data_IF_860343892997
#
_entry.id   IF_860343892997
#
_cell.length_a   1.000
_cell.length_b   1.000
_cell.length_c   1.000
_cell.angle_alpha   90.00
_cell.angle_beta   90.00
_cell.angle_gamma   90.00
#
_symmetry.space_group_name_H-M   'P 1'
#
loop_
_entity.id
_entity.type
_entity.pdbx_description
1 polymer ?
#
# COMPACT_ATOMS: atom_id res chain seq x y z
N UNK A 1 -12.74 39.96 -3.70
CA UNK A 1 -13.04 39.36 -2.11
C UNK A 1 -12.72 37.82 -2.41
N UNK A 2 -11.46 37.42 -1.72
CA UNK A 2 -10.67 36.37 -2.43
C UNK A 2 -11.20 35.18 -2.02
N UNK A 3 -11.86 34.26 -2.74
CA UNK A 3 -12.17 33.22 -2.39
C UNK A 3 -11.07 31.38 -2.38
N UNK A 4 -10.92 31.74 -1.37
CA UNK A 4 -9.98 29.96 -0.36
C UNK A 4 -9.08 29.00 -1.58
N UNK A 5 -7.71 29.27 -1.74
CA UNK A 5 -6.81 28.69 -1.92
C UNK A 5 -6.58 27.38 -0.42
N UNK A 6 -7.37 26.42 -0.32
CA UNK A 6 -7.04 25.65 0.78
C UNK A 6 -6.33 24.49 -0.04
N UNK A 7 -4.53 24.90 -0.02
CA UNK A 7 -3.45 24.10 -0.59
C UNK A 7 -2.98 22.91 0.43
N UNK A 8 -4.00 22.05 0.80
CA UNK A 8 -3.70 20.87 1.41
C UNK A 8 -2.33 20.76 0.63
N UNK A 9 -1.16 20.60 1.27
CA UNK A 9 0.62 20.09 0.78
C UNK A 9 -0.23 18.92 -0.13
N UNK A 10 0.18 18.89 -1.39
CA UNK A 10 -0.22 16.93 -2.31
C UNK A 10 1.04 16.77 -2.10
N UNK A 11 1.84 15.41 -2.13
CA UNK A 11 2.62 15.22 -1.99
C UNK A 11 2.56 13.62 -3.10
N UNK A 12 3.68 13.57 -4.17
CA UNK A 12 3.87 12.74 -4.91
C UNK A 12 4.59 10.95 -4.19
N UNK A 13 4.49 10.66 -4.07
CA UNK A 13 5.34 9.31 -3.85
C UNK A 13 4.91 8.17 -4.94
N UNK A 14 6.75 7.47 -4.69
CA UNK A 14 7.02 6.38 -5.42
C UNK A 14 6.98 5.28 -4.65
N UNK A 15 6.35 3.88 -4.67
CA UNK A 15 6.61 2.46 -4.19
C UNK A 15 7.38 1.62 -5.25
N UNK A 16 8.48 1.08 -4.40
CA UNK A 16 9.55 0.40 -5.29
C UNK A 16 9.46 -1.15 -4.86
N UNK A 17 10.14 -2.34 -5.78
CA UNK A 17 10.27 -3.50 -5.35
C UNK A 17 12.11 -3.27 -5.17
N UNK A 18 12.63 -3.75 -4.14
CA UNK A 18 13.91 -3.58 -3.90
C UNK A 18 14.58 -4.75 -5.08
N UNK A 19 14.33 -5.83 -4.96
CA UNK A 19 14.49 -7.23 -5.66
C UNK A 19 13.57 -7.55 -6.57
N UNK A 20 13.89 -7.67 -8.66
CA UNK A 20 13.03 -8.29 -9.44
C UNK A 20 12.64 -6.75 -10.39
N UNK A 21 11.60 -7.14 -11.80
CA UNK A 21 11.53 -6.32 -12.51
C UNK A 21 11.31 -4.70 -11.78
N UNK A 22 11.72 -3.97 -12.15
CA UNK A 22 11.47 -2.53 -11.93
C UNK A 22 10.17 -1.59 -12.27
N UNK A 23 9.21 -2.25 -11.51
CA UNK A 23 7.67 -1.58 -11.57
C UNK A 23 7.82 -0.58 -9.93
N UNK A 24 7.30 0.14 -10.09
CA UNK A 24 6.95 1.28 -9.35
C UNK A 24 6.14 1.83 -9.37
N UNK A 25 4.78 1.86 -8.58
CA UNK A 25 3.37 2.84 -8.08
C UNK A 25 3.76 4.11 -7.77
N UNK A 26 3.51 5.21 -8.71
CA UNK A 26 3.45 6.28 -8.59
C UNK A 26 1.90 6.83 -7.59
N UNK A 27 1.91 7.12 -6.62
CA UNK A 27 0.75 8.28 -6.19
C UNK A 27 0.75 9.45 -5.31
N UNK A 28 -0.68 10.27 -5.27
CA UNK A 28 -0.30 11.50 -4.53
C UNK A 28 -1.22 10.98 -3.41
N UNK A 29 -0.95 12.22 -2.26
CA UNK A 29 -1.61 12.11 -1.05
C UNK A 29 -1.03 13.28 -0.13
N UNK A 30 -2.82 14.13 0.17
CA UNK A 30 -2.32 15.39 1.34
C UNK A 30 -2.35 14.77 2.55
N UNK A 31 -2.22 13.72 2.43
CA UNK A 31 -1.44 13.05 4.60
C UNK A 31 0.20 12.83 4.12
N UNK A 32 0.74 12.89 4.76
CA UNK A 32 2.48 12.67 4.40
C UNK A 32 3.11 10.78 3.81
N UNK A 33 3.76 10.67 3.33
CA UNK A 33 4.17 10.09 1.96
C UNK A 33 4.24 8.80 3.27
N UNK A 34 5.08 8.93 4.63
CA UNK A 34 5.16 7.72 5.14
C UNK A 34 3.34 7.29 5.75
N UNK A 35 2.63 8.04 5.87
CA UNK A 35 1.07 7.95 6.91
C UNK A 35 0.70 6.55 5.28
N UNK A 36 0.82 7.18 4.26
CA UNK A 36 0.33 6.48 2.93
C UNK A 36 0.55 5.26 3.00
N UNK A 37 2.12 4.75 3.09
CA UNK A 37 3.07 3.63 2.97
C UNK A 37 2.38 2.85 3.98
N UNK A 38 2.52 3.67 5.61
CA UNK A 38 1.59 2.90 6.29
C UNK A 38 0.34 1.82 5.77
N UNK A 39 -0.35 3.08 5.63
CA UNK A 39 -1.77 2.40 5.20
C UNK A 39 -1.96 1.22 3.46
N UNK A 40 -0.76 1.33 3.13
CA UNK A 40 -0.23 -0.07 1.78
C UNK A 40 0.25 -0.95 2.77
N UNK A 41 1.09 -0.89 3.79
CA UNK A 41 1.74 -2.18 4.26
C UNK A 41 0.78 -3.02 5.24
N UNK A 42 -0.46 -2.00 5.68
CA UNK A 42 -1.78 -2.59 6.09
C UNK A 42 -2.04 -3.49 5.32
N UNK A 43 -2.81 -2.50 4.62
CA UNK A 43 -3.31 -3.70 3.59
C UNK A 43 -2.48 -4.44 2.81
N UNK A 44 -1.24 -5.25 2.64
CA UNK A 44 -0.44 -5.97 2.06
C UNK A 44 -0.76 -7.60 3.53
N UNK A 45 -0.65 -6.86 4.59
CA UNK A 45 -0.78 -7.62 5.83
C UNK A 45 -2.16 -7.95 6.17
N UNK A 46 -3.23 -7.30 5.36
CA UNK A 46 -4.80 -7.90 5.82
C UNK A 46 -4.56 -8.92 4.52
N UNK A 47 -4.37 -8.58 3.83
CA UNK A 47 -4.14 -9.87 2.67
C UNK A 47 -3.72 -11.27 2.84
N UNK A 48 -2.42 -10.69 3.23
CA UNK A 48 -1.30 -12.36 3.93
C UNK A 48 -2.22 -12.90 5.29
N UNK A 49 -2.61 -12.63 6.32
CA UNK A 49 -3.48 -12.37 7.07
C UNK A 49 -4.21 -13.71 6.43
N UNK A 50 -5.27 -13.23 5.66
CA UNK A 50 -6.34 -13.75 4.89
C UNK A 50 -5.65 -15.05 3.83
N UNK A 51 -4.69 -15.08 3.35
CA UNK A 51 -3.91 -16.06 2.53
C UNK A 51 -3.65 -17.01 3.54
N UNK A 52 -3.25 -16.35 4.57
CA UNK A 52 -2.62 -17.78 5.66
C UNK A 52 -3.76 -18.52 6.13
N UNK A 53 -5.31 -17.83 6.47
CA UNK A 53 -5.73 -18.28 6.92
C UNK A 53 -6.82 -19.31 5.53
N UNK A 54 -7.21 -18.90 4.40
CA UNK A 54 -7.13 -19.70 3.44
C UNK A 54 -6.61 -21.18 3.26
N UNK A 55 -5.35 -20.95 3.39
CA UNK A 55 -4.24 -22.01 3.25
C UNK A 55 -4.66 -22.81 4.70
N UNK A 56 -5.46 -22.83 5.57
CA UNK A 56 -6.05 -23.38 7.03
C UNK A 56 -4.44 -23.02 8.35
N UNK A 57 -3.58 -22.44 7.55
CA UNK A 57 -2.51 -21.80 8.93
C UNK A 57 -3.18 -21.09 10.14
N UNK A 58 -3.28 -21.57 10.98
CA UNK A 58 -3.10 -21.11 11.97
C UNK A 58 -2.40 -19.70 12.13
N UNK A 59 -3.69 -18.97 12.36
CA UNK A 59 -2.99 -17.17 12.38
C UNK A 59 -3.25 -16.59 13.47
N UNK A 60 -2.48 -16.37 14.40
CA UNK A 60 -2.51 -15.30 15.28
C UNK A 60 -2.19 -14.14 15.41
N UNK A 61 -3.14 -13.38 15.70
CA UNK A 61 -3.18 -11.84 15.36
C UNK A 61 -3.66 -11.14 16.45
N UNK A 62 -2.55 -9.97 17.01
CA UNK A 62 -3.17 -9.26 17.56
C UNK A 62 -4.32 -8.11 17.63
N UNK A 63 -5.23 -8.20 18.27
CA UNK A 63 -6.86 -7.11 17.90
C UNK A 63 -7.97 -7.67 17.32
N UNK A 64 -8.35 -7.58 16.71
CA UNK A 64 -9.78 -8.14 16.87
C UNK A 64 -9.51 -9.19 15.12
N UNK A 65 -9.87 -10.52 15.15
CA UNK A 65 -9.77 -11.32 14.35
C UNK A 65 -10.68 -11.20 13.02
N UNK A 66 -10.19 -11.24 11.87
CA UNK A 66 -10.89 -10.78 10.41
C UNK A 66 -12.33 -11.98 10.50
N UNK A 67 -13.55 -11.10 10.29
CA UNK A 67 -14.72 -12.52 10.33
C UNK A 67 -14.80 -12.67 8.84
N UNK A 68 -14.84 -11.66 7.86
CA UNK A 68 -15.20 -12.27 6.24
C UNK A 68 -14.68 -13.22 6.04
N UNK A 69 -15.04 -14.09 4.92
CA UNK A 69 -14.49 -15.42 4.24
C UNK A 69 -12.81 -14.32 3.48
N UNK A 70 -11.98 -15.24 4.09
CA UNK A 70 -10.59 -15.32 3.42
C UNK A 70 -10.48 -14.07 1.90
N UNK A 71 -10.99 -15.03 0.83
CA UNK A 71 -10.81 -15.07 -0.29
C UNK A 71 -12.09 -13.24 -1.25
N UNK A 72 -12.71 -12.93 0.28
CA UNK A 72 -13.33 -11.56 0.25
C UNK A 72 -12.37 -10.48 0.34
N UNK A 73 -11.71 -10.62 1.65
CA UNK A 73 -10.74 -9.79 2.43
C UNK A 73 -9.73 -9.54 1.68
N UNK A 74 -9.32 -10.60 0.90
CA UNK A 74 -8.21 -10.52 -0.20
C UNK A 74 -7.65 -9.83 -1.37
N UNK A 75 -9.12 -10.18 -2.08
CA UNK A 75 -9.87 -9.06 -3.34
C UNK A 75 -9.65 -7.27 -2.79
N UNK A 76 -10.73 -7.89 -1.34
CA UNK A 76 -10.85 -6.18 -1.34
C UNK A 76 -9.74 -5.56 -0.45
N UNK A 77 -8.75 -6.32 -0.19
CA UNK A 77 -7.04 -5.98 0.12
C UNK A 77 -6.22 -5.36 -1.29
N UNK A 78 -6.73 -6.17 -2.04
CA UNK A 78 -5.61 -5.66 -3.92
C UNK A 78 -6.68 -4.40 -4.49
N UNK A 79 -7.93 -4.46 -4.27
CA UNK A 79 -8.98 -3.38 -4.78
C UNK A 79 -8.50 -1.70 -4.42
N UNK A 80 -8.35 -1.96 -3.10
CA UNK A 80 -7.80 -1.51 -2.08
C UNK A 80 -6.49 -0.37 -2.30
N UNK A 81 -5.69 -0.88 -2.65
CA UNK A 81 -4.25 -0.97 -2.87
C UNK A 81 -3.28 -1.64 -4.12
N UNK A 82 -2.96 -0.74 -4.54
CA UNK A 82 -2.51 -1.26 -6.12
C UNK A 82 -0.87 -1.79 -5.73
N UNK A 83 -0.65 -1.21 -4.20
CA UNK A 83 1.05 -1.18 -3.86
C UNK A 83 0.73 -3.19 -3.37
N UNK A 84 -0.53 -3.25 -2.88
CA UNK A 84 -1.11 -4.38 -2.26
C UNK A 84 -0.45 -5.73 -3.56
N UNK A 85 -1.62 -5.24 -4.16
CA UNK A 85 -1.75 -5.84 -5.46
C UNK A 85 0.00 -6.14 -6.18
N UNK A 86 0.18 -5.16 -6.44
CA UNK A 86 1.78 -5.29 -7.11
C UNK A 86 2.91 -6.29 -5.91
N UNK A 87 2.81 -5.94 -4.98
CA UNK A 87 3.75 -6.88 -4.68
C UNK A 87 3.14 -7.99 -4.04
N UNK A 88 1.89 -8.44 -4.12
CA UNK A 88 1.31 -10.19 -4.19
C UNK A 88 1.90 -10.64 -5.62
N UNK A 89 1.78 -10.16 -6.89
CA UNK A 89 1.56 -10.25 -7.79
C UNK A 89 3.97 -11.10 -8.36
N UNK A 90 4.13 -9.68 -7.94
CA UNK A 90 5.94 -9.80 -7.58
C UNK A 90 6.32 -10.81 -6.38
N UNK A 91 5.44 -11.78 -5.55
CA UNK A 91 5.92 -12.26 -4.72
C UNK A 91 6.55 -11.53 -3.55
N UNK A 92 6.56 -10.30 -3.13
CA UNK A 92 7.02 -9.55 -2.01
C UNK A 92 6.66 -9.66 -0.69
N UNK A 93 7.29 -9.04 0.13
CA UNK A 93 7.17 -8.71 1.09
C UNK A 93 7.37 -7.29 1.87
N UNK A 94 6.79 -7.03 2.41
CA UNK A 94 6.56 -5.11 3.02
C UNK A 94 8.45 -5.11 3.38
N UNK A 95 9.13 -6.01 3.70
CA UNK A 95 10.44 -5.74 3.55
C UNK A 95 11.59 -5.32 2.55
N UNK A 96 10.58 -5.84 0.96
CA UNK A 96 11.04 -5.95 -0.04
C UNK A 96 10.65 -4.22 -1.20
N UNK A 97 9.82 -3.66 -0.40
CA UNK A 97 9.04 -2.52 -0.48
C UNK A 97 9.96 -1.37 0.06
N UNK A 98 10.03 -0.37 -0.29
CA UNK A 98 10.55 1.05 -0.23
C UNK A 98 9.89 2.15 -0.62
N UNK A 99 9.54 3.37 0.18
CA UNK A 99 8.78 4.71 -0.52
C UNK A 99 10.31 5.74 -0.44
N UNK A 100 9.68 6.43 -1.58
CA UNK A 100 10.71 7.83 -2.25
C UNK A 100 9.98 8.88 -2.49
N UNK A 101 10.20 9.81 -2.22
CA UNK A 101 9.49 11.23 -2.68
C UNK A 101 9.91 11.36 -4.25
N UNK A 102 8.96 11.74 -4.96
CA UNK A 102 8.96 11.79 -6.40
C UNK A 102 9.68 13.16 -6.70
N UNK A 103 10.55 13.75 -6.97
CA UNK A 103 10.88 15.21 -6.73
C UNK A 103 10.51 15.37 -8.58
N UNK A 104 9.68 16.35 -8.60
CA UNK A 104 9.51 16.94 -10.39
C UNK A 104 10.90 18.01 -10.27
N UNK A 105 11.35 17.38 -11.31
CA UNK A 105 12.15 18.52 -11.87
C UNK A 105 11.00 19.95 -12.22
N UNK A 106 12.41 20.96 -11.65
CA UNK A 106 11.83 22.27 -12.18
C UNK A 106 11.82 22.45 -13.88
N UNK A 107 10.89 23.00 -14.50
CA UNK A 107 11.22 22.64 -16.14
C UNK A 107 11.56 24.18 -16.20
N UNK A 108 12.39 24.09 -16.49
CA UNK A 108 13.32 25.09 -17.05
C UNK A 108 12.41 26.60 -17.87
#
# INVERSE_FOLDING_TARGET
>A
MNEALKTSAVAEHAVTCRKGPKASYIGETGNTISHRFQQHIGNLKTYRTAEKRKNGEKVTTRGRPQKKDPDIIMNEALKTSAVAEHAVTCRKTEKDLSVSKVCREPNY
#
